data_IF_535132615612
#
_entry.id   IF_535132615612
#
_cell.length_a   1.000
_cell.length_b   1.000
_cell.length_c   1.000
_cell.angle_alpha   90.00
_cell.angle_beta   90.00
_cell.angle_gamma   90.00
#
_symmetry.space_group_name_H-M   'P 1'
#
loop_
_entity.id
_entity.type
_entity.pdbx_description
1 polymer ?
#
# COMPACT_ATOMS: atom_id res chain seq x y z
N UNK A 1 -44.56 -0.89 57.70
CA UNK A 1 -44.48 -1.20 56.48
C UNK A 1 -43.56 -0.35 55.97
N UNK A 2 -42.10 -0.68 55.50
CA UNK A 2 -41.01 0.26 55.40
C UNK A 2 -40.60 -0.24 53.64
N UNK A 3 -41.11 0.19 52.59
CA UNK A 3 -41.01 0.06 51.36
C UNK A 3 -39.64 0.30 51.35
N UNK A 4 -39.08 -0.76 50.71
CA UNK A 4 -37.58 -0.57 50.27
C UNK A 4 -37.27 0.05 48.91
N UNK A 5 -37.35 0.92 48.23
CA UNK A 5 -37.16 2.11 47.54
C UNK A 5 -35.77 1.92 46.90
N UNK A 6 -34.93 1.51 47.63
CA UNK A 6 -33.11 1.68 47.53
C UNK A 6 -32.57 1.20 46.55
N UNK A 7 -32.86 -0.10 46.73
CA UNK A 7 -31.77 -1.28 45.71
C UNK A 7 -32.15 -0.93 44.42
N UNK A 8 -32.90 -1.01 43.93
CA UNK A 8 -33.52 -0.88 42.36
C UNK A 8 -33.10 0.20 41.44
N UNK A 9 -33.07 1.87 41.96
CA UNK A 9 -32.52 2.89 41.55
C UNK A 9 -30.60 2.55 40.84
N UNK A 10 -30.20 2.37 42.02
CA UNK A 10 -28.43 1.28 42.53
C UNK A 10 -28.31 0.66 41.09
N UNK A 11 -29.24 -0.27 40.93
CA UNK A 11 -28.85 -1.82 39.99
C UNK A 11 -29.17 -1.17 38.62
N UNK A 12 -30.33 -0.03 38.44
CA UNK A 12 -30.71 0.22 37.35
C UNK A 12 -29.69 1.64 36.87
N UNK A 13 -28.84 2.54 37.80
CA UNK A 13 -27.96 3.70 36.88
C UNK A 13 -26.77 2.62 36.66
N UNK A 14 -26.42 1.46 37.59
CA UNK A 14 -25.17 0.67 37.29
C UNK A 14 -25.06 0.14 35.43
N UNK A 15 -26.86 -0.06 35.74
CA UNK A 15 -27.14 -1.49 34.01
C UNK A 15 -26.81 0.15 33.02
N UNK A 16 -27.24 1.33 33.07
CA UNK A 16 -27.02 2.38 32.15
C UNK A 16 -25.79 2.57 32.16
N UNK A 17 -24.39 2.77 33.02
CA UNK A 17 -23.54 3.02 32.80
C UNK A 17 -22.66 1.58 32.24
N UNK A 18 -23.06 0.64 31.95
CA UNK A 18 -22.54 -0.47 31.50
C UNK A 18 -22.92 -0.92 30.18
N UNK A 19 -24.18 -0.28 29.84
CA UNK A 19 -24.23 -0.03 28.29
C UNK A 19 -23.69 0.81 27.44
N UNK A 20 -23.53 2.29 28.35
CA UNK A 20 -22.59 3.13 27.89
C UNK A 20 -21.20 2.75 27.61
N UNK A 21 -20.90 1.73 28.96
CA UNK A 21 -19.34 1.65 28.55
C UNK A 21 -19.13 0.46 27.32
N UNK A 22 -20.18 -0.11 27.17
CA UNK A 22 -19.95 -1.07 26.15
C UNK A 22 -20.06 -0.50 24.52
N UNK A 23 -21.30 0.03 24.50
CA UNK A 23 -21.12 1.45 23.71
C UNK A 23 -20.04 2.17 22.95
N UNK A 24 -19.27 2.87 24.19
CA UNK A 24 -18.07 3.41 24.17
C UNK A 24 -16.95 2.60 23.37
N UNK A 25 -17.05 1.32 24.18
CA UNK A 25 -15.65 0.67 23.69
C UNK A 25 -15.85 -0.27 22.52
N UNK A 26 -17.50 -0.65 21.58
CA UNK A 26 -17.56 -1.14 20.40
C UNK A 26 -17.26 0.37 19.42
N UNK A 27 -17.46 1.32 19.61
CA UNK A 27 -17.08 2.40 18.99
C UNK A 27 -15.85 2.73 18.98
N UNK A 28 -15.28 2.16 19.72
CA UNK A 28 -13.80 2.99 19.88
C UNK A 28 -12.61 1.54 19.17
N UNK A 29 -13.59 0.42 19.04
CA UNK A 29 -12.98 -1.15 18.42
C UNK A 29 -13.14 -0.67 16.92
N UNK A 30 -14.35 0.00 16.46
CA UNK A 30 -14.71 0.83 15.10
C UNK A 30 -13.81 1.40 14.73
N UNK A 31 -13.31 2.59 15.46
CA UNK A 31 -12.14 3.48 14.80
C UNK A 31 -11.24 3.18 15.30
N UNK A 32 -10.59 2.12 15.69
CA UNK A 32 -9.20 1.82 15.09
C UNK A 32 -9.23 0.95 14.25
N UNK A 33 -10.61 0.40 13.73
CA UNK A 33 -10.47 -0.36 12.42
C UNK A 33 -10.44 0.45 11.67
N UNK A 34 -10.92 1.47 11.23
CA UNK A 34 -11.26 2.59 10.38
C UNK A 34 -9.43 3.21 10.18
N UNK A 35 -8.93 3.06 11.52
CA UNK A 35 -7.74 3.74 11.70
C UNK A 35 -6.90 3.09 10.44
N UNK A 36 -6.82 1.47 11.49
CA UNK A 36 -5.88 0.69 10.48
C UNK A 36 -6.14 0.53 8.84
N UNK A 37 -7.41 0.45 8.85
CA UNK A 37 -7.80 0.34 7.02
C UNK A 37 -7.05 1.68 6.05
N UNK A 38 -7.60 2.98 7.16
CA UNK A 38 -7.12 4.25 6.07
C UNK A 38 -5.55 4.12 6.72
N UNK A 39 -4.78 3.76 7.24
CA UNK A 39 -2.87 3.58 7.11
C UNK A 39 -2.45 2.32 6.28
N UNK A 40 -3.38 1.30 6.48
CA UNK A 40 -2.90 0.72 5.03
C UNK A 40 -3.05 0.78 3.75
N UNK A 41 -4.32 1.43 3.13
CA UNK A 41 -4.63 1.98 2.16
C UNK A 41 -3.38 3.01 1.63
N UNK A 42 -3.28 4.22 2.67
CA UNK A 42 -2.49 5.20 2.89
C UNK A 42 -1.07 4.45 1.76
N UNK A 43 -0.33 3.44 2.91
CA UNK A 43 0.71 2.57 2.60
C UNK A 43 0.96 1.96 0.93
N UNK A 44 -0.24 1.63 0.85
CA UNK A 44 -0.19 0.92 -0.64
C UNK A 44 0.24 1.93 -1.66
N UNK A 45 -0.77 3.49 -1.48
CA UNK A 45 -0.74 4.25 -2.49
C UNK A 45 0.48 5.15 -2.55
N UNK A 46 1.57 5.30 -0.74
CA UNK A 46 2.95 5.62 -0.75
C UNK A 46 3.41 4.36 -1.64
N UNK A 47 3.32 3.44 -1.63
CA UNK A 47 4.34 2.16 -2.15
C UNK A 47 4.20 2.06 -4.08
N UNK A 48 2.89 2.24 -4.28
CA UNK A 48 2.48 2.19 -5.64
C UNK A 48 3.05 3.93 -6.34
N UNK A 49 2.83 4.92 -5.52
CA UNK A 49 3.58 6.24 -5.92
C UNK A 49 5.27 5.71 -6.12
N UNK A 50 5.86 5.20 -5.25
CA UNK A 50 7.08 5.09 -5.08
C UNK A 50 7.52 4.66 -6.67
N UNK A 51 6.91 3.66 -6.47
CA UNK A 51 7.12 2.06 -8.13
C UNK A 51 7.07 2.88 -8.74
N UNK A 52 5.73 4.02 -8.71
CA UNK A 52 5.86 4.73 -10.39
C UNK A 52 7.09 6.01 -10.51
N UNK A 53 7.07 6.77 -9.54
CA UNK A 53 8.25 7.79 -9.06
C UNK A 53 9.90 7.55 -9.83
N UNK A 54 9.89 5.54 -9.48
CA UNK A 54 11.20 5.21 -9.73
C UNK A 54 11.32 4.77 -11.11
N UNK A 55 10.26 4.11 -11.63
CA UNK A 55 9.97 3.95 -13.23
C UNK A 55 10.12 5.08 -13.94
N UNK A 56 9.50 6.28 -13.68
CA UNK A 56 9.21 7.64 -14.54
C UNK A 56 10.97 7.83 -14.55
N UNK A 57 11.96 8.08 -13.05
CA UNK A 57 12.92 8.56 -12.80
C UNK A 57 14.03 7.83 -14.59
N UNK A 58 13.60 6.14 -14.52
CA UNK A 58 14.53 5.32 -14.86
C UNK A 58 14.15 5.89 -16.66
N UNK A 59 12.89 6.05 -16.89
CA UNK A 59 12.41 6.21 -18.34
C UNK A 59 13.18 7.53 -18.65
N UNK A 60 13.43 8.59 -17.89
CA UNK A 60 14.01 9.94 -18.29
C UNK A 60 15.10 9.32 -18.23
N UNK A 61 16.07 8.61 -17.79
CA UNK A 61 17.47 8.48 -17.81
C UNK A 61 17.57 7.39 -18.76
N UNK A 62 17.12 6.66 -19.16
CA UNK A 62 17.22 5.56 -20.42
C UNK A 62 16.99 6.48 -21.70
N UNK A 63 16.17 7.37 -21.79
CA UNK A 63 15.99 8.31 -22.66
C UNK A 63 17.07 9.56 -22.64
N UNK A 64 17.56 9.69 -21.97
CA UNK A 64 18.67 11.21 -22.10
C UNK A 64 19.88 9.97 -22.28
N UNK A 65 19.73 8.88 -21.67
CA UNK A 65 21.26 7.75 -22.30
C UNK A 65 21.39 7.81 -23.82
N UNK A 66 20.09 7.44 -23.95
CA UNK A 66 19.61 6.94 -25.83
C UNK A 66 19.73 8.03 -26.61
N UNK A 67 19.40 9.69 -26.32
CA UNK A 67 19.44 10.75 -26.89
C UNK A 67 21.24 11.36 -26.83
N UNK A 68 22.18 10.42 -26.00
CA UNK A 68 23.03 11.24 -25.77
C UNK A 68 23.94 11.65 -27.15
N UNK A 69 24.59 12.33 -27.00
CA UNK A 69 25.74 12.44 -27.84
C UNK A 69 27.12 11.31 -27.53
N UNK A 70 26.85 10.41 -28.54
CA UNK A 70 28.23 9.61 -28.96
C UNK A 70 29.53 9.76 -29.06
N UNK A 71 29.60 10.81 -30.04
CA UNK A 71 30.65 10.93 -31.41
C UNK A 71 32.39 11.43 -30.91
N UNK A 72 32.30 11.49 -29.04
CA UNK A 72 33.59 11.43 -28.28
C UNK A 72 33.85 10.39 -27.84
N UNK A 73 32.80 9.10 -27.36
CA UNK A 73 32.87 8.24 -26.69
C UNK A 73 33.73 7.26 -27.24
N UNK A 74 34.79 6.43 -26.58
CA UNK A 74 35.50 5.40 -27.09
C UNK A 74 35.22 3.85 -27.54
N UNK A 75 35.35 3.37 -28.17
CA UNK A 75 34.82 1.90 -28.40
C UNK A 75 34.44 1.07 -26.83
N UNK A 76 34.76 1.20 -25.83
CA UNK A 76 34.67 0.51 -24.45
C UNK A 76 34.02 1.13 -24.14
N UNK A 77 33.56 2.48 -23.44
CA UNK A 77 32.62 3.13 -23.52
C UNK A 77 31.14 2.96 -24.28
N UNK A 78 31.06 2.94 -25.27
CA UNK A 78 30.09 2.78 -26.40
C UNK A 78 29.33 1.35 -25.87
N UNK A 79 30.19 0.30 -25.50
CA UNK A 79 29.81 -1.10 -25.18
C UNK A 79 29.51 -1.29 -23.78
N UNK A 80 29.80 -0.55 -22.89
CA UNK A 80 29.50 -0.09 -21.57
C UNK A 80 27.87 0.65 -21.59
N UNK A 81 27.81 1.35 -22.17
CA UNK A 81 26.54 2.23 -22.49
C UNK A 81 25.34 1.29 -23.23
N UNK A 82 25.72 0.25 -24.37
CA UNK A 82 24.78 -0.68 -24.89
C UNK A 82 24.11 -1.52 -23.54
N UNK A 83 25.45 -1.84 -22.48
CA UNK A 83 25.01 -2.79 -21.75
C UNK A 83 24.17 -2.06 -20.57
N UNK A 84 24.26 -0.89 -20.69
CA UNK A 84 23.05 -0.57 -19.49
C UNK A 84 21.67 -0.04 -20.15
N UNK A 85 21.78 0.42 -21.13
CA UNK A 85 20.99 0.55 -22.14
C UNK A 85 19.75 -1.00 -22.31
N UNK A 86 20.49 -1.77 -22.52
CA UNK A 86 20.00 -3.34 -22.08
C UNK A 86 19.48 -3.54 -21.07
N UNK A 87 20.25 -3.29 -19.77
CA UNK A 87 19.33 -3.58 -18.67
C UNK A 87 18.60 -2.56 -17.89
N UNK A 88 19.05 -1.27 -18.04
CA UNK A 88 17.16 -0.26 -18.21
C UNK A 88 15.93 -0.60 -19.14
N UNK A 89 16.14 -1.29 -20.14
CA UNK A 89 14.90 -1.57 -21.21
C UNK A 89 14.51 -3.27 -20.99
N UNK A 90 15.12 -3.50 -20.42
CA UNK A 90 15.03 -4.80 -19.55
C UNK A 90 13.76 -4.91 -18.29
N UNK A 91 14.75 -3.92 -17.53
CA UNK A 91 13.71 -2.95 -16.40
C UNK A 91 12.67 -2.35 -16.51
N UNK A 92 12.42 -1.68 -17.58
CA UNK A 92 11.27 -0.87 -17.86
C UNK A 92 10.31 -1.72 -18.80
N UNK A 93 10.91 -2.45 -19.52
CA UNK A 93 9.78 -3.48 -20.72
C UNK A 93 10.26 -4.91 -19.75
N UNK A 94 9.63 -5.45 -18.48
CA UNK A 94 9.84 -6.57 -18.56
C UNK A 94 8.76 -6.97 -19.53
N UNK A 95 9.12 -8.35 -20.53
CA UNK A 95 8.78 -9.53 -21.00
C UNK A 95 7.46 -9.15 -20.54
N UNK A 96 5.87 -8.79 -21.49
CA UNK A 96 4.63 -9.14 -21.24
C UNK A 96 4.41 -10.46 -21.42
N UNK A 97 5.25 -11.54 -20.78
CA UNK A 97 4.88 -13.15 -20.84
C UNK A 97 4.92 -13.88 -19.41
N UNK A 98 4.11 -14.01 -18.58
CA UNK A 98 3.20 -14.74 -17.91
C UNK A 98 2.45 -14.66 -17.09
N UNK A 99 0.93 -14.07 -17.37
CA UNK A 99 0.62 -14.01 -16.64
C UNK A 99 -1.00 -14.42 -17.65
N UNK A 100 -1.15 -15.59 -18.26
CA UNK A 100 -1.83 -16.21 -19.03
C UNK A 100 -1.97 -17.62 -18.96
N UNK A 101 -2.90 -18.23 -18.15
CA UNK A 101 -2.88 -19.45 -17.87
C UNK A 101 -2.68 -20.32 -16.51
N UNK A 102 -2.99 -19.62 -15.47
CA UNK A 102 -3.65 -20.44 -14.19
C UNK A 102 -4.76 -21.49 -14.39
N UNK A 103 -4.72 -22.59 -15.38
CA UNK A 103 -5.44 -23.16 -15.59
C UNK A 103 -6.21 -23.83 -13.96
N UNK A 104 -7.22 -22.89 -13.68
CA UNK A 104 -8.15 -23.53 -12.51
C UNK A 104 -8.87 -25.22 -12.74
N UNK A 105 -8.33 -25.95 -12.44
CA UNK A 105 -8.88 -27.11 -12.39
C UNK A 105 -8.60 -27.94 -11.27
N UNK A 106 -9.69 -27.31 -10.57
CA UNK A 106 -10.06 -27.93 -9.00
C UNK A 106 -11.49 -27.52 -9.37
N UNK A 107 -12.11 -28.68 -9.30
CA UNK A 107 -13.43 -29.17 -8.61
C UNK A 107 -14.16 -30.00 -10.42
#
# INVERSE_FOLDING_TARGET
>A
ERTSKGKSGVSQELGERLDKFIEVSNQSADDRQKVIESKLLLSNRQLETAKINSRTKLMDSYTNLLLADTSKMDDFEKARRVIALKHMQTTLFPDSGDQGEKNTNNF
#
